data_IF_796671619431
#
_entry.id   IF_796671619431
#
_cell.length_a   1.000
_cell.length_b   1.000
_cell.length_c   1.000
_cell.angle_alpha   90.00
_cell.angle_beta   90.00
_cell.angle_gamma   90.00
#
_symmetry.space_group_name_H-M   'P 1'
#
loop_
_entity.id
_entity.type
_entity.pdbx_description
1 polymer ?
#
# COMPACT_ATOMS: atom_id res chain seq x y z
N UNK A 1 -1.08 13.38 3.87
CA UNK A 1 -1.71 11.85 3.90
C UNK A 1 -3.10 12.91 3.75
N UNK A 2 -3.86 12.04 2.66
CA UNK A 2 -5.31 12.27 2.23
C UNK A 2 -6.15 11.85 2.63
N UNK A 3 -6.48 10.66 3.31
CA UNK A 3 -7.25 9.96 4.01
C UNK A 3 -7.23 8.32 4.28
N UNK A 4 -8.38 8.11 4.62
CA UNK A 4 -8.37 6.42 4.87
C UNK A 4 -9.35 5.98 4.12
N UNK A 5 -9.41 4.39 3.52
CA UNK A 5 -9.88 4.01 2.92
C UNK A 5 -10.28 2.14 3.29
N UNK A 6 -11.39 1.59 3.00
CA UNK A 6 -11.31 0.44 3.58
C UNK A 6 -10.79 -0.43 2.73
N UNK A 7 -9.45 -1.32 2.81
CA UNK A 7 -8.81 -2.38 2.55
C UNK A 7 -9.41 -3.40 1.04
N UNK A 8 -10.73 -3.41 1.22
CA UNK A 8 -11.51 -3.76 0.27
C UNK A 8 -11.52 -2.76 -1.09
N UNK A 9 -11.47 -1.95 -1.20
CA UNK A 9 -11.17 -0.81 -2.03
C UNK A 9 -10.14 -0.56 -2.93
N UNK A 10 -8.52 -1.39 -2.72
CA UNK A 10 -7.57 -1.92 -3.32
C UNK A 10 -7.52 -3.50 -4.32
N UNK A 11 -7.74 -3.02 -5.01
CA UNK A 11 -8.10 -4.08 -5.75
C UNK A 11 -6.66 -4.60 -6.71
N UNK A 12 -6.42 -6.08 -6.69
CA UNK A 12 -5.32 -7.06 -7.25
C UNK A 12 -4.86 -6.39 -8.23
N UNK A 13 -5.72 -5.69 -9.07
CA UNK A 13 -5.61 -5.41 -10.99
C UNK A 13 -4.81 -3.60 -10.90
N UNK A 14 -4.80 -3.11 -10.00
CA UNK A 14 -4.31 -1.69 -10.01
C UNK A 14 -2.56 -1.90 -9.53
N UNK A 15 -2.49 -2.96 -9.69
CA UNK A 15 -0.91 -2.97 -9.71
C UNK A 15 0.18 -2.28 -11.28
N UNK A 16 0.77 -1.27 -10.63
CA UNK A 16 1.44 -0.71 -11.99
C UNK A 16 2.95 -0.85 -11.76
N UNK A 17 3.47 -0.85 -10.47
CA UNK A 17 5.01 -0.75 -10.16
C UNK A 17 5.11 -1.70 -8.46
N UNK A 18 6.27 -2.02 -8.50
CA UNK A 18 6.77 -2.92 -7.45
C UNK A 18 6.47 -2.27 -5.94
N UNK A 19 5.71 -2.53 -4.92
CA UNK A 19 5.51 -2.08 -3.85
C UNK A 19 6.34 -1.55 -3.19
N UNK A 20 6.73 -0.39 -2.39
CA UNK A 20 7.56 -0.03 -1.43
C UNK A 20 7.35 -0.45 0.05
N UNK A 21 8.34 -0.65 0.94
CA UNK A 21 8.00 -0.97 2.42
C UNK A 21 8.48 0.45 2.25
N UNK A 22 7.57 0.93 3.65
CA UNK A 22 7.54 2.16 4.50
C UNK A 22 7.94 1.84 6.23
N UNK A 23 8.68 2.21 6.87
CA UNK A 23 9.18 1.68 7.99
C UNK A 23 9.63 3.20 8.82
N UNK A 24 9.45 3.62 10.31
CA UNK A 24 9.77 4.43 10.91
C UNK A 24 11.44 5.05 11.12
N UNK A 25 11.81 5.67 11.06
CA UNK A 25 13.25 6.45 11.30
C UNK A 25 12.80 7.49 12.15
N UNK A 26 13.20 7.30 13.36
CA UNK A 26 13.46 8.06 15.26
C UNK A 26 14.78 9.05 15.12
N UNK A 27 15.78 8.20 14.22
CA UNK A 27 16.89 9.30 14.17
C UNK A 27 16.81 10.23 13.63
N UNK A 28 16.38 10.95 12.52
CA UNK A 28 15.95 12.14 12.06
C UNK A 28 14.56 12.48 12.77
N UNK A 29 13.39 12.10 13.14
CA UNK A 29 12.59 12.77 14.01
C UNK A 29 11.88 11.68 15.18
N UNK A 30 12.54 12.22 16.36
CA UNK A 30 11.69 11.87 17.22
C UNK A 30 10.25 11.70 17.86
N UNK A 31 9.66 10.81 18.38
CA UNK A 31 8.24 9.98 18.95
C UNK A 31 8.05 9.82 17.17
N UNK A 32 8.47 9.20 15.57
CA UNK A 32 7.79 8.73 15.13
C UNK A 32 7.37 7.71 15.02
N UNK A 33 8.51 6.79 15.93
CA UNK A 33 8.23 5.21 16.27
C UNK A 33 7.02 4.81 16.60
N UNK A 34 6.69 5.65 17.92
CA UNK A 34 5.30 5.76 18.36
C UNK A 34 4.10 5.80 17.74
N UNK A 35 4.04 6.95 16.62
CA UNK A 35 3.33 7.19 15.45
C UNK A 35 2.62 6.57 14.72
N UNK A 36 3.53 5.80 13.89
CA UNK A 36 3.73 4.65 13.25
C UNK A 36 3.17 3.47 13.81
N UNK A 37 3.85 3.31 14.94
CA UNK A 37 3.53 2.01 15.56
C UNK A 37 1.69 1.81 15.70
N UNK A 38 1.46 3.60 16.33
CA UNK A 38 -0.02 3.36 16.88
C UNK A 38 -1.23 3.42 15.53
N UNK A 39 -0.52 4.31 14.19
CA UNK A 39 -0.97 4.35 13.32
C UNK A 39 -1.07 2.85 12.35
N UNK A 40 -0.21 1.94 12.56
CA UNK A 40 -0.10 0.55 11.90
C UNK A 40 -1.17 -0.02 12.77
N UNK A 41 -1.06 -0.41 13.84
CA UNK A 41 -2.13 -1.00 14.98
C UNK A 41 -3.63 -0.48 15.00
N UNK A 42 -4.18 0.77 14.44
CA UNK A 42 -5.38 1.40 14.22
C UNK A 42 -6.04 1.01 12.86
N UNK A 43 -5.31 1.38 11.95
CA UNK A 43 -5.25 0.70 10.30
C UNK A 43 -5.73 -0.64 9.84
N UNK A 44 -4.72 -1.53 10.72
CA UNK A 44 -4.87 -3.00 11.38
C UNK A 44 -6.28 -3.36 11.60
N UNK A 45 -6.65 -2.83 13.06
CA UNK A 45 -7.98 -2.84 14.05
C UNK A 45 -9.36 -2.50 12.82
N UNK A 46 -8.82 -1.20 12.07
CA UNK A 46 -9.87 -0.89 11.14
C UNK A 46 -10.32 -1.44 9.86
N UNK A 47 -9.28 -2.52 9.82
CA UNK A 47 -9.18 -2.76 7.75
C UNK A 47 -9.07 -1.56 7.17
N UNK A 48 -8.49 -0.21 7.66
CA UNK A 48 -8.56 0.24 6.39
C UNK A 48 -6.85 0.41 5.84
N UNK A 49 -6.92 0.85 4.76
CA UNK A 49 -5.63 1.73 4.02
C UNK A 49 -5.50 3.00 4.24
N UNK A 50 -4.19 3.76 4.41
CA UNK A 50 -3.99 5.10 4.46
C UNK A 50 -3.73 5.51 2.68
N UNK A 51 -4.44 6.50 2.61
CA UNK A 51 -3.90 7.51 1.19
C UNK A 51 -3.49 8.23 1.43
N UNK A 52 -2.48 8.49 0.17
CA UNK A 52 -1.17 9.71 0.54
C UNK A 52 -0.63 10.14 -0.98
N UNK A 53 -0.30 11.19 -1.11
CA UNK A 53 0.80 11.70 -2.22
C UNK A 53 2.20 11.21 -1.88
N UNK A 54 2.87 10.72 -2.80
CA UNK A 54 3.90 10.10 -2.97
C UNK A 54 5.23 11.33 -3.58
N UNK A 55 6.16 11.92 -3.47
CA UNK A 55 6.37 12.75 -3.93
C UNK A 55 7.98 11.85 -3.43
N UNK A 56 9.04 11.45 -4.83
CA UNK A 56 10.28 10.69 -4.16
C UNK A 56 11.59 11.84 -4.22
N UNK A 57 11.12 12.30 -5.35
CA UNK A 57 12.54 13.78 -5.71
C UNK A 57 11.58 15.32 -5.69
N UNK A 58 12.66 16.29 -5.26
CA UNK A 58 12.02 17.41 -5.69
C UNK A 58 12.15 17.53 -7.32
N UNK A 59 10.70 17.88 -7.93
CA UNK A 59 10.69 18.47 -9.16
C UNK A 59 9.92 16.82 -10.21
N UNK A 60 9.72 15.56 -9.26
CA UNK A 60 8.37 14.59 -9.49
C UNK A 60 7.66 15.10 -9.34
N UNK A 61 6.34 14.89 -10.34
CA UNK A 61 4.72 15.08 -9.90
C UNK A 61 4.55 13.85 -9.40
N UNK A 62 3.94 14.36 -8.61
CA UNK A 62 2.86 13.74 -6.92
C UNK A 62 2.32 12.79 -7.89
N UNK A 63 2.47 11.27 -6.81
CA UNK A 63 1.71 10.04 -7.17
C UNK A 63 0.77 9.83 -6.24
N UNK A 64 -0.05 9.23 -6.58
CA UNK A 64 -1.12 8.53 -5.33
C UNK A 64 -0.77 7.25 -4.86
N UNK A 65 -0.70 7.43 -3.82
CA UNK A 65 -0.09 6.20 -3.35
C UNK A 65 -1.31 5.46 -1.77
N UNK A 66 -0.98 3.89 -2.20
CA UNK A 66 -1.89 3.29 -0.79
C UNK A 66 -0.72 2.94 -0.03
N UNK A 67 -0.86 3.02 1.32
CA UNK A 67 -0.22 2.51 2.48
C UNK A 67 -0.93 1.05 2.90
N UNK A 68 -0.72 0.20 2.63
CA UNK A 68 -1.21 -0.67 2.76
C UNK A 68 -0.88 -1.48 4.45
N UNK A 69 -1.60 -1.58 5.39
CA UNK A 69 -0.85 -1.88 6.98
C UNK A 69 -0.34 -3.29 6.86
N UNK A 70 0.61 -3.56 6.88
CA UNK A 70 1.53 -4.95 7.21
C UNK A 70 1.73 -5.34 8.91
N UNK A 71 1.07 -6.23 9.19
CA UNK A 71 1.20 -7.01 10.36
C UNK A 71 2.69 -7.79 10.28
N UNK A 72 3.24 -8.00 11.34
CA UNK A 72 4.33 -8.83 11.75
C UNK A 72 3.84 -10.38 11.74
N UNK A 73 4.59 -11.13 11.30
CA UNK A 73 4.61 -12.39 10.77
C UNK A 73 5.56 -13.21 11.14
N UNK A 74 5.98 -14.11 11.99
CA UNK A 74 6.95 -14.54 12.59
C UNK A 74 6.94 -16.34 12.18
N UNK A 75 7.80 -17.13 12.00
CA UNK A 75 7.88 -18.60 11.64
C UNK A 75 7.98 -19.20 12.70
N UNK A 76 7.67 -20.65 12.58
CA UNK A 76 8.18 -21.94 14.03
C UNK A 76 9.44 -21.56 14.75
N UNK A 77 10.53 -21.41 13.57
CA UNK A 77 11.64 -21.20 14.46
C UNK A 77 12.21 -19.82 14.78
N UNK A 78 11.06 -18.82 14.74
CA UNK A 78 10.69 -17.38 15.68
C UNK A 78 11.82 -16.51 14.48
N UNK A 79 12.18 -16.58 12.69
CA UNK A 79 12.62 -16.05 11.71
C UNK A 79 11.44 -15.16 11.33
N UNK A 80 11.78 -13.74 11.56
CA UNK A 80 10.94 -12.92 10.61
C UNK A 80 10.16 -13.11 9.27
N UNK A 81 9.37 -13.80 8.77
CA UNK A 81 9.18 -14.25 7.53
C UNK A 81 8.14 -12.56 6.85
N UNK A 82 7.47 -12.10 7.51
CA UNK A 82 6.80 -10.48 7.25
C UNK A 82 7.52 -9.15 8.32
N UNK A 83 7.73 -8.31 7.80
CA UNK A 83 8.05 -7.44 8.69
C UNK A 83 6.70 -6.46 8.64
N UNK A 84 6.80 -5.95 10.50
CA UNK A 84 5.98 -4.90 10.37
C UNK A 84 5.98 -3.41 9.81
N UNK A 85 4.81 -3.14 9.00
CA UNK A 85 5.32 -1.68 8.52
C UNK A 85 4.11 -1.62 7.15
N UNK A 86 4.07 -0.30 6.69
CA UNK A 86 3.43 -0.02 5.67
C UNK A 86 3.94 -0.66 4.10
N UNK A 87 2.98 -1.52 3.19
CA UNK A 87 3.32 -1.28 1.88
C UNK A 87 2.79 0.16 1.08
N UNK A 88 3.65 0.68 0.38
CA UNK A 88 3.56 1.38 -0.34
C UNK A 88 3.04 1.36 -1.92
N UNK A 89 1.91 0.91 -2.02
CA UNK A 89 1.58 0.61 -3.40
C UNK A 89 0.82 2.28 -4.39
N UNK A 90 1.64 2.11 -5.34
CA UNK A 90 1.45 2.47 -6.24
C UNK A 90 -0.10 2.81 -7.24
N UNK A 91 -0.96 3.67 -6.57
CA UNK A 91 -2.02 3.62 -7.39
C UNK A 91 -2.01 4.21 -9.53
N UNK A 92 -3.07 3.18 -10.03
CA UNK A 92 -3.20 3.55 -11.20
C UNK A 92 -3.70 5.41 -11.26
N UNK A 93 -3.35 5.84 -12.42
CA UNK A 93 -4.45 7.15 -12.61
C UNK A 93 -5.25 6.43 -13.78
N UNK A 94 -6.47 7.49 -14.13
CA UNK A 94 -6.54 6.78 -15.43
C UNK A 94 -6.15 6.57 -16.65
N UNK A 95 -5.30 7.15 -17.09
CA UNK A 95 -4.35 7.39 -18.11
C UNK A 95 -3.84 5.60 -18.24
N UNK A 96 -3.79 4.74 -16.68
CA UNK A 96 -2.79 3.51 -16.76
C UNK A 96 -3.74 2.08 -16.96
N UNK A 97 -4.99 2.59 -17.40
CA UNK A 97 -6.47 1.73 -17.79
C UNK A 97 -6.57 1.53 -19.23
N UNK A 98 -6.55 0.31 -19.80
CA UNK A 98 -6.11 0.29 -20.74
C UNK A 98 -7.79 -0.62 -20.97
N UNK A 99 -8.67 -0.11 -22.14
CA UNK A 99 -10.02 -0.74 -22.96
C UNK A 99 -9.52 -2.14 -23.43
N UNK A 100 -10.48 -3.33 -23.21
CA UNK A 100 -9.77 -4.45 -23.01
C UNK A 100 -11.00 -5.01 -24.39
N UNK A 101 -10.53 -5.41 -25.90
CA UNK A 101 -12.01 -5.48 -26.50
C UNK A 101 -12.10 -7.45 -26.46
N UNK A 102 -12.07 -7.97 -25.64
CA UNK A 102 -12.66 -9.19 -25.50
C UNK A 102 -13.28 -9.72 -26.47
N UNK A 103 -12.81 -11.24 -27.28
CA UNK A 103 -13.27 -11.31 -28.33
C UNK A 103 -14.26 -12.47 -27.76
N UNK A 104 -15.68 -12.18 -28.62
CA UNK A 104 -17.18 -13.13 -28.32
C UNK A 104 -16.52 -14.72 -27.95
N UNK A 105 -16.20 -15.46 -26.81
CA UNK A 105 -15.81 -16.88 -27.28
C UNK A 105 -17.49 -17.30 -27.29
N UNK A 106 -17.51 -17.96 -28.46
CA UNK A 106 -18.92 -18.82 -28.29
C UNK A 106 -18.73 -20.13 -27.29
N UNK A 107 -20.17 -20.13 -26.40
CA UNK A 107 -20.39 -21.03 -25.48
C UNK A 107 -19.93 -22.39 -25.96
N UNK A 108 -19.17 -22.93 -25.33
CA UNK A 108 -18.05 -24.09 -26.18
C UNK A 108 -19.70 -25.29 -25.84
N UNK A 109 -19.28 -26.03 -26.70
CA UNK A 109 -20.17 -27.37 -27.25
C UNK A 109 -19.86 -28.78 -26.18
#
# INVERSE_FOLDING_TARGET
MLGFKPIKSLERHFYVRPAQFLYPDESTVRGSRLWFTTLLQTCLNKQVIALGLCVQRKALPPRLVALLPQAEQLDEDGNQITPPGFQLIHLPYADDFRELDLPEVPPGE
#
